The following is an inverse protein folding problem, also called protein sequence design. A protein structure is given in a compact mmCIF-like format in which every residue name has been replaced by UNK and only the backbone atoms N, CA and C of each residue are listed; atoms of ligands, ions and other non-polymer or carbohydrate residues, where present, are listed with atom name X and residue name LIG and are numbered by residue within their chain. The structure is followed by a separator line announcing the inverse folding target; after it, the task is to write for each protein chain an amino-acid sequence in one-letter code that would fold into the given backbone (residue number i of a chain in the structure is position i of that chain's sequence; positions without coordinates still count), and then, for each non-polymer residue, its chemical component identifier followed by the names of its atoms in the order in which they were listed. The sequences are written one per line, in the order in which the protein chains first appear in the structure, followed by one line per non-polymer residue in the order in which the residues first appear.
data_IF_282670220013
#
_entry.id   IF_282670220013
#
_cell.length_a   1.000
_cell.length_b   1.000
_cell.length_c   1.000
_cell.angle_alpha   90.00
_cell.angle_beta   90.00
_cell.angle_gamma   90.00
#
_symmetry.space_group_name_H-M   'P 1'
#
loop_
_entity.id
_entity.type
_entity.pdbx_description
1 polymer ?
#
# COMPACT_ATOMS: atom_id res chain seq x y z
N UNK A 1 -15.53 6.44 3.78
CA UNK A 1 -15.23 6.44 2.67
C UNK A 1 -16.28 5.48 1.68
N UNK A 2 -16.64 6.51 0.32
CA UNK A 2 -17.31 5.80 -0.27
C UNK A 2 -16.28 5.17 -1.69
N UNK A 3 -16.42 4.22 -1.69
CA UNK A 3 -15.39 3.80 -2.93
C UNK A 3 -16.29 2.96 -4.33
N UNK A 4 -16.02 3.93 -5.12
CA UNK A 4 -17.15 3.31 -6.57
C UNK A 4 -16.78 2.43 -7.41
N UNK A 5 -15.26 2.26 -7.25
CA UNK A 5 -14.46 1.05 -8.26
C UNK A 5 -14.00 0.66 -7.06
N UNK A 6 -13.38 -0.82 -6.87
CA UNK A 6 -13.03 -1.84 -5.83
C UNK A 6 -11.34 -2.21 -6.69
N UNK A 7 -11.92 -2.72 -7.87
CA UNK A 7 -10.98 -3.44 -8.36
C UNK A 7 -10.29 -2.28 -9.41
N UNK A 8 -10.58 -1.74 -10.38
CA UNK A 8 -10.27 -1.00 -10.91
C UNK A 8 -9.97 -1.64 -12.43
N UNK A 9 -10.55 -2.72 -12.61
CA UNK A 9 -10.83 -3.59 -14.07
C UNK A 9 -11.99 -2.65 -14.65
N UNK A 10 -12.27 -2.92 -16.18
CA UNK A 10 -13.58 -3.04 -16.52
C UNK A 10 -14.43 -3.66 -16.64
N UNK A 11 -15.42 -3.02 -16.08
CA UNK A 11 -16.84 -3.95 -16.22
C UNK A 11 -17.21 -4.86 -17.40
N UNK A 12 -17.08 -5.95 -16.89
CA UNK A 12 -17.48 -7.07 -17.87
C UNK A 12 -18.43 -6.48 -18.24
N UNK A 13 -19.04 -7.34 -19.88
CA UNK A 13 -19.92 -7.50 -20.24
C UNK A 13 -19.73 -8.99 -21.14
N UNK A 14 -21.20 -9.38 -21.67
CA UNK A 14 -21.49 -10.79 -22.15
C UNK A 14 -22.32 -10.81 -22.96
N UNK A 15 -23.17 -11.28 -23.92
CA UNK A 15 -24.00 -11.51 -24.94
C UNK A 15 -24.64 -12.76 -24.01
N UNK A 16 -26.47 -12.80 -24.14
CA UNK A 16 -26.94 -13.23 -23.29
C UNK A 16 -27.34 -14.60 -24.72
N UNK A 17 -27.94 -15.93 -24.42
CA UNK A 17 -28.61 -16.76 -25.33
C UNK A 17 -29.59 -17.14 -25.01
N UNK A 18 -30.01 -17.38 -23.58
CA UNK A 18 -30.95 -17.93 -22.96
C UNK A 18 -31.51 -17.07 -21.78
N UNK A 19 -33.01 -16.51 -21.41
CA UNK A 19 -33.71 -16.03 -19.96
C UNK A 19 -34.61 -17.50 -19.53
N UNK A 20 -34.08 -18.38 -18.52
CA UNK A 20 -35.65 -18.38 -18.54
C UNK A 20 -36.51 -17.99 -17.11
N UNK A 21 -37.68 -18.38 -17.10
CA UNK A 21 -38.91 -17.90 -16.44
C UNK A 21 -39.32 -19.17 -15.30
N UNK A 22 -38.33 -17.84 -14.06
CA UNK A 22 -38.54 -18.72 -12.98
C UNK A 22 -38.30 -18.10 -11.53
N UNK A 23 -38.08 -18.61 -10.18
CA UNK A 23 -37.70 -18.19 -9.52
C UNK A 23 -36.88 -19.43 -8.28
N UNK A 24 -35.40 -18.39 -8.86
CA UNK A 24 -34.49 -17.79 -9.36
C UNK A 24 -34.95 -18.00 -11.21
N UNK A 25 -34.69 -16.81 -11.80
CA UNK A 25 -34.60 -16.88 -13.34
C UNK A 25 -33.04 -17.62 -13.63
N UNK A 26 -32.56 -17.98 -14.78
CA UNK A 26 -31.33 -18.41 -14.76
C UNK A 26 -30.85 -17.49 -16.63
N UNK A 27 -29.79 -16.94 -16.20
CA UNK A 27 -29.19 -16.66 -17.46
C UNK A 27 -28.05 -17.10 -18.18
N UNK A 28 -28.50 -17.89 -19.06
CA UNK A 28 -27.51 -18.58 -20.19
C UNK A 28 -26.89 -18.06 -21.03
N UNK A 29 -25.21 -17.50 -20.86
CA UNK A 29 -24.04 -16.76 -21.84
C UNK A 29 -24.35 -17.46 -23.26
N UNK A 30 -23.69 -16.48 -24.47
CA UNK A 30 -23.39 -17.20 -25.61
C UNK A 30 -22.41 -18.18 -25.56
N UNK A 31 -21.99 -19.99 -25.75
CA UNK A 31 -21.26 -20.67 -25.48
C UNK A 31 -20.08 -20.79 -25.78
N UNK A 32 -19.47 -19.33 -27.01
CA UNK A 32 -17.92 -18.95 -27.25
C UNK A 32 -17.53 -18.29 -26.33
N UNK A 33 -17.89 -17.28 -25.47
CA UNK A 33 -17.61 -16.75 -24.22
C UNK A 33 -18.21 -17.10 -23.10
N UNK A 34 -17.10 -17.02 -22.08
CA UNK A 34 -17.10 -17.66 -20.86
C UNK A 34 -17.31 -15.76 -20.23
N UNK A 35 -18.64 -15.72 -18.91
CA UNK A 35 -19.09 -14.03 -18.47
C UNK A 35 -18.22 -13.40 -17.71
N UNK A 36 -17.42 -14.90 -16.99
CA UNK A 36 -16.28 -14.30 -15.87
C UNK A 36 -16.90 -13.21 -14.81
N UNK A 37 -17.88 -13.18 -14.49
CA UNK A 37 -18.57 -12.68 -13.07
C UNK A 37 -18.28 -13.22 -11.52
N UNK A 38 -18.27 -13.24 -10.89
CA UNK A 38 -18.29 -13.55 -9.49
C UNK A 38 -19.97 -13.47 -8.78
N UNK A 39 -19.96 -14.25 -7.83
CA UNK A 39 -21.23 -14.63 -7.12
C UNK A 39 -21.02 -13.11 -6.50
N UNK A 40 -22.88 -12.61 -6.19
CA UNK A 40 -22.62 -11.47 -5.51
C UNK A 40 -21.92 -9.93 -6.33
N UNK A 41 -21.57 -9.60 -7.23
CA UNK A 41 -21.85 -9.00 -8.58
C UNK A 41 -23.06 -8.58 -8.76
N UNK A 42 -23.20 -7.05 -9.52
CA UNK A 42 -24.58 -6.48 -10.16
C UNK A 42 -24.45 -6.69 -11.10
N UNK A 43 -25.73 -6.94 -12.41
CA UNK A 43 -25.29 -6.55 -13.75
C UNK A 43 -26.51 -6.07 -13.88
N UNK A 44 -26.85 -5.16 -15.39
CA UNK A 44 -27.77 -4.82 -15.96
C UNK A 44 -27.82 -4.74 -17.45
N UNK A 45 -29.05 -5.33 -17.59
CA UNK A 45 -29.19 -5.72 -19.58
C UNK A 45 -29.86 -5.10 -19.98
N UNK A 46 -29.72 -4.75 -21.14
CA UNK A 46 -29.79 -3.95 -22.54
C UNK A 46 -29.80 -4.92 -23.80
N UNK A 47 -31.36 -4.43 -24.27
CA UNK A 47 -31.24 -5.02 -25.91
C UNK A 47 -31.80 -6.39 -25.70
N UNK A 48 -32.82 -6.77 -24.72
CA UNK A 48 -32.80 -7.89 -24.34
C UNK A 48 -34.95 -8.06 -25.04
N UNK A 49 -34.97 -8.73 -25.93
CA UNK A 49 -36.32 -8.78 -26.55
C UNK A 49 -37.35 -9.81 -25.84
N UNK A 50 -38.54 -9.49 -25.63
CA UNK A 50 -39.24 -10.50 -25.02
C UNK A 50 -39.48 -10.36 -23.50
N UNK A 51 -38.84 -9.92 -23.15
CA UNK A 51 -38.02 -9.88 -21.50
C UNK A 51 -37.83 -8.25 -21.25
N UNK A 52 -38.95 -7.07 -22.18
CA UNK A 52 -38.30 -5.63 -21.55
C UNK A 52 -38.11 -5.00 -20.55
N UNK A 53 -39.00 -5.52 -18.96
CA UNK A 53 -38.79 -5.14 -17.93
C UNK A 53 -37.50 -5.81 -17.63
N UNK A 54 -36.55 -6.53 -17.71
CA UNK A 54 -34.99 -6.85 -17.88
C UNK A 54 -34.30 -5.04 -18.33
N UNK A 55 -34.38 -5.17 -19.12
CA UNK A 55 -34.17 -3.63 -19.75
C UNK A 55 -33.99 -2.42 -18.93
N UNK A 56 -35.44 -2.20 -18.15
CA UNK A 56 -35.45 -1.17 -17.46
C UNK A 56 -35.14 -1.41 -16.26
N UNK A 57 -34.92 -2.56 -15.16
CA UNK A 57 -34.69 -2.60 -14.35
C UNK A 57 -32.79 -2.25 -13.87
N UNK A 58 -33.41 -2.06 -12.81
CA UNK A 58 -31.99 -1.51 -11.61
C UNK A 58 -30.73 -2.53 -11.88
N UNK A 59 -29.54 -2.29 -11.56
CA UNK A 59 -28.47 -3.17 -11.18
C UNK A 59 -29.12 -4.33 -10.54
N UNK A 60 -29.15 -5.69 -10.82
CA UNK A 60 -29.72 -6.90 -10.11
C UNK A 60 -28.23 -7.79 -9.84
N UNK A 61 -28.41 -8.50 -8.50
CA UNK A 61 -27.46 -9.52 -7.89
C UNK A 61 -27.31 -10.38 -8.23
N UNK A 62 -26.33 -11.46 -8.64
CA UNK A 62 -25.73 -12.76 -9.19
C UNK A 62 -25.29 -13.07 -8.83
N UNK A 63 -25.86 -14.56 -8.75
CA UNK A 63 -25.43 -15.47 -8.51
C UNK A 63 -24.89 -16.77 -9.44
N UNK A 64 -23.46 -16.81 -9.49
CA UNK A 64 -23.29 -17.88 -10.34
C UNK A 64 -23.36 -19.41 -10.46
N UNK A 65 -23.93 -19.95 -11.24
CA UNK A 65 -24.14 -21.25 -10.92
C UNK A 65 -22.89 -22.38 -12.03
N UNK A 66 -22.72 -21.26 -13.13
CA UNK A 66 -21.20 -22.44 -13.73
C UNK A 66 -20.51 -21.22 -14.69
N UNK A 67 -20.12 -21.52 -15.35
CA UNK A 67 -18.67 -20.69 -16.52
C UNK A 67 -20.03 -19.53 -17.11
N UNK A 68 -20.75 -20.62 -17.94
CA UNK A 68 -21.87 -19.89 -19.34
C UNK A 68 -23.14 -19.22 -18.33
N UNK A 69 -23.22 -19.91 -16.75
CA UNK A 69 -25.20 -19.40 -16.29
C UNK A 69 -24.40 -18.95 -15.25
N UNK A 70 -25.60 -18.18 -15.18
CA UNK A 70 -25.80 -17.43 -13.59
C UNK A 70 -27.35 -17.16 -13.60
N UNK A 71 -27.78 -17.11 -11.97
CA UNK A 71 -29.06 -16.55 -12.03
C UNK A 71 -29.23 -14.97 -11.00
N UNK A 72 -30.67 -14.79 -11.56
CA UNK A 72 -30.63 -13.88 -11.03
C UNK A 72 -31.84 -13.70 -10.55
N UNK A 73 -32.91 -12.23 -9.81
CA UNK A 73 -34.19 -12.23 -8.93
C UNK A 73 -35.00 -13.41 -9.89
N UNK A 74 -36.40 -13.19 -9.27
CA UNK A 74 -37.63 -13.44 -9.66
C UNK A 74 -37.95 -12.85 -10.89
N UNK A 75 -37.80 -13.90 -11.91
CA UNK A 75 -38.52 -13.38 -13.36
C UNK A 75 -39.75 -14.22 -13.67
N UNK A 76 -40.75 -14.56 -13.05
CA UNK A 76 -41.75 -15.45 -12.70
C UNK A 76 -43.34 -14.61 -13.51
N UNK A 77 -42.51 -13.13 -13.18
CA UNK A 77 -44.11 -11.76 -13.85
C UNK A 77 -43.20 -11.33 -14.73
N UNK A 78 -42.01 -11.75 -15.39
CA UNK A 78 -42.12 -10.93 -17.00
C UNK A 78 -42.66 -11.87 -17.86
N UNK A 79 -42.25 -11.07 -19.27
CA UNK A 79 -42.59 -11.56 -20.16
C UNK A 79 -41.64 -13.20 -20.81
N UNK A 80 -41.91 -13.60 -22.07
CA UNK A 80 -40.93 -14.93 -22.87
C UNK A 80 -40.26 -14.25 -23.52
N UNK A 81 -39.12 -14.94 -23.15
CA UNK A 81 -37.73 -14.29 -23.51
C UNK A 81 -37.50 -14.63 -25.35
N UNK A 82 -37.51 -13.93 -26.23
CA UNK A 82 -37.65 -14.29 -27.65
C UNK A 82 -35.73 -14.27 -28.00
N UNK A 83 -35.34 -13.24 -28.14
CA UNK A 83 -33.51 -12.97 -28.43
C UNK A 83 -33.03 -11.97 -27.73
N UNK A 84 -31.70 -12.34 -27.95
CA UNK A 84 -30.69 -10.83 -27.79
C UNK A 84 -30.34 -10.67 -26.52
N UNK A 85 -29.73 -9.59 -26.33
CA UNK A 85 -29.56 -9.30 -24.62
C UNK A 85 -27.99 -9.20 -24.72
N UNK A 86 -27.59 -7.95 -24.06
CA UNK A 86 -25.95 -7.79 -23.34
C UNK A 86 -26.29 -7.60 -22.17
N UNK A 87 -25.64 -8.23 -21.19
CA UNK A 87 -25.47 -8.18 -19.66
C UNK A 87 -24.26 -7.51 -19.73
N UNK A 88 -24.15 -6.22 -19.13
CA UNK A 88 -23.71 -5.24 -18.31
C UNK A 88 -22.86 -5.75 -16.93
N UNK A 89 -21.75 -5.78 -16.43
CA UNK A 89 -21.40 -5.53 -14.95
C UNK A 89 -21.66 -4.21 -14.14
N UNK A 90 -22.49 -3.98 -13.11
CA UNK A 90 -22.39 -3.01 -12.58
C UNK A 90 -21.45 -2.44 -11.13
N UNK A 91 -20.93 -1.64 -11.11
CA UNK A 91 -19.98 -1.78 -10.02
C UNK A 91 -20.47 -0.94 -8.88
N UNK A 92 -21.40 -1.72 -8.03
CA UNK A 92 -21.65 -0.82 -6.68
C UNK A 92 -21.49 -0.41 -5.92
N UNK A 93 -21.29 1.05 -5.65
CA UNK A 93 -20.06 1.76 -4.95
C UNK A 93 -20.23 0.93 -3.02
N UNK A 94 -19.48 0.52 -3.04
CA UNK A 94 -19.12 0.19 -1.27
C UNK A 94 -18.65 1.56 -0.28
N UNK A 95 -19.25 1.33 0.85
CA UNK A 95 -19.00 1.75 1.92
C UNK A 95 -17.96 1.32 3.01
N UNK A 96 -16.41 2.14 3.32
CA UNK A 96 -15.81 1.52 3.76
C UNK A 96 -15.65 2.54 4.76
N UNK A 97 -15.45 1.95 5.92
CA UNK A 97 -15.55 2.57 7.67
C UNK A 97 -14.05 2.50 8.10
N UNK A 98 -13.16 3.15 8.50
CA UNK A 98 -11.64 3.47 9.09
C UNK A 98 -12.21 3.71 10.52
N UNK A 99 -11.78 2.90 11.33
CA UNK A 99 -11.07 3.31 12.81
C UNK A 99 -10.03 4.31 12.88
N UNK A 100 -10.94 4.73 13.70
CA UNK A 100 -9.83 5.86 14.47
C UNK A 100 -8.44 5.39 14.71
N UNK A 101 -7.41 6.60 14.44
CA UNK A 101 -5.48 5.91 14.73
C UNK A 101 -5.90 5.47 16.12
N UNK A 102 -6.22 6.13 17.20
CA UNK A 102 -6.08 5.47 18.47
C UNK A 102 -6.72 4.15 18.91
N UNK A 103 -8.21 3.75 18.29
CA UNK A 103 -8.35 2.62 17.94
C UNK A 103 -7.74 1.58 17.31
N UNK A 104 -7.55 1.93 16.08
CA UNK A 104 -6.42 1.39 15.27
C UNK A 104 -5.39 0.63 15.79
N UNK A 105 -4.73 1.71 16.62
CA UNK A 105 -3.49 1.07 17.53
C UNK A 105 -3.48 0.06 18.23
N UNK A 106 -4.81 0.10 19.07
CA UNK A 106 -4.94 -1.14 19.94
C UNK A 106 -5.95 -2.23 19.60
N UNK A 107 -6.61 -2.18 18.24
CA UNK A 107 -7.02 -3.50 17.45
C UNK A 107 -6.39 -3.25 16.04
N UNK A 108 -5.71 -3.64 15.40
CA UNK A 108 -5.24 -3.07 14.50
C UNK A 108 -5.75 -4.12 13.43
N UNK A 109 -5.77 -3.77 12.39
CA UNK A 109 -6.30 -4.30 10.68
C UNK A 109 -4.93 -4.22 10.01
N UNK A 110 -4.39 -5.68 9.27
CA UNK A 110 -3.47 -5.12 8.84
C UNK A 110 -2.95 -6.20 7.42
N UNK A 111 -2.65 -5.35 6.41
CA UNK A 111 -2.83 -6.15 5.37
C UNK A 111 -1.55 -6.88 4.94
N UNK A 112 -1.32 -8.16 4.86
CA UNK A 112 -0.10 -8.46 4.39
C UNK A 112 0.63 -8.13 3.40
N UNK A 113 1.72 -7.66 2.97
CA UNK A 113 2.47 -7.69 2.43
C UNK A 113 2.97 -8.95 1.62
N UNK A 114 3.70 -10.00 2.39
CA UNK A 114 4.44 -11.39 1.78
C UNK A 114 3.82 -12.20 2.79
N UNK A 115 3.15 -13.30 2.09
CA UNK A 115 2.72 -14.27 2.28
C UNK A 115 3.41 -15.08 3.30
N UNK A 116 4.89 -15.16 2.91
CA UNK A 116 5.94 -15.91 3.52
C UNK A 116 6.39 -15.05 5.10
N UNK A 117 6.28 -14.08 5.55
CA UNK A 117 6.05 -13.64 6.60
C UNK A 117 4.70 -12.53 7.48
N UNK A 118 3.65 -13.46 7.21
CA UNK A 118 2.55 -13.45 7.65
C UNK A 118 2.20 -12.72 9.36
N UNK A 119 3.48 -13.54 9.87
CA UNK A 119 3.69 -13.22 11.18
C UNK A 119 3.95 -12.14 11.67
N UNK A 120 5.03 -11.61 10.94
CA UNK A 120 6.03 -10.11 11.34
C UNK A 120 5.09 -9.25 11.72
N UNK A 121 3.93 -8.45 11.11
CA UNK A 121 3.11 -7.57 10.65
C UNK A 121 3.10 -7.12 12.10
N UNK A 122 2.31 -8.04 13.03
CA UNK A 122 1.66 -7.77 14.53
C UNK A 122 3.25 -7.51 15.13
N UNK A 123 4.45 -8.26 14.96
CA UNK A 123 5.68 -7.77 15.85
C UNK A 123 6.31 -6.44 15.32
N UNK A 124 6.48 -6.41 14.19
CA UNK A 124 6.64 -4.64 13.53
C UNK A 124 5.50 -3.67 14.23
N UNK A 125 4.58 -4.22 14.04
CA UNK A 125 3.33 -2.61 15.06
C UNK A 125 3.92 -2.48 16.54
N UNK A 126 3.77 -3.53 17.48
CA UNK A 126 4.25 -3.37 18.54
C UNK A 126 5.46 -2.73 18.42
N UNK A 127 6.65 -3.44 17.68
CA UNK A 127 8.04 -2.87 17.59
C UNK A 127 7.81 -0.93 17.45
N UNK A 128 7.42 -0.71 16.31
CA UNK A 128 7.26 0.97 15.71
C UNK A 128 6.78 1.15 17.36
N UNK A 129 5.63 1.03 17.98
CA UNK A 129 5.41 1.45 18.96
C UNK A 129 6.58 1.93 20.17
N UNK A 130 7.55 0.91 20.87
CA UNK A 130 8.48 0.66 21.45
C UNK A 130 9.33 2.10 20.66
N UNK A 131 9.71 1.63 19.45
CA UNK A 131 10.75 2.83 18.98
C UNK A 131 10.45 4.11 18.80
N UNK A 132 9.05 4.31 18.76
CA UNK A 132 8.46 5.86 19.25
C UNK A 132 8.70 6.18 20.91
N UNK A 133 8.37 5.25 21.79
CA UNK A 133 8.62 5.37 22.99
C UNK A 133 9.93 6.16 23.35
N UNK A 134 11.40 4.75 22.79
CA UNK A 134 12.66 5.19 22.96
C UNK A 134 12.58 6.23 22.47
N UNK A 135 12.16 7.33 21.13
CA UNK A 135 12.93 7.98 20.94
C UNK A 135 12.19 9.48 21.69
N UNK A 136 10.85 9.23 22.09
CA UNK A 136 10.54 10.01 23.27
C UNK A 136 11.11 10.40 24.50
N UNK A 137 11.82 9.17 24.75
CA UNK A 137 12.09 9.19 26.54
C UNK A 137 13.71 9.53 26.12
N UNK A 138 14.09 9.38 25.08
CA UNK A 138 15.94 9.65 24.97
C UNK A 138 16.26 10.89 24.12
N UNK A 139 15.20 11.10 23.16
CA UNK A 139 15.54 12.45 22.56
C UNK A 139 16.31 12.30 21.04
N UNK A 140 16.82 10.88 21.17
CA UNK A 140 17.26 10.85 19.57
C UNK A 140 16.55 9.55 18.86
N UNK A 141 16.99 8.72 17.58
CA UNK A 141 16.60 7.28 17.75
C UNK A 141 17.71 6.26 18.11
N UNK A 142 17.61 5.43 18.57
CA UNK A 142 18.48 4.13 18.25
C UNK A 142 19.66 4.32 18.08
N UNK A 143 20.98 4.37 18.29
CA UNK A 143 22.48 3.99 17.57
C UNK A 143 22.40 2.89 16.48
N UNK A 144 23.27 3.08 15.55
CA UNK A 144 23.06 2.12 14.16
C UNK A 144 23.48 0.97 14.88
N UNK A 145 23.23 -0.65 14.85
CA UNK A 145 24.18 -1.38 15.16
C UNK A 145 24.40 -1.68 17.05
N UNK A 146 24.15 -0.64 17.87
CA UNK A 146 24.52 -0.73 18.82
C UNK A 146 23.44 -1.48 19.76
N UNK A 147 24.09 -2.89 20.42
CA UNK A 147 23.17 -3.73 21.39
C UNK A 147 22.75 -3.32 22.77
N UNK A 148 22.94 -2.21 23.27
CA UNK A 148 22.20 -1.83 24.60
C UNK A 148 21.04 -1.23 24.08
N UNK A 149 21.21 0.10 23.39
CA UNK A 149 19.74 0.59 22.81
C UNK A 149 18.69 -0.15 21.97
N UNK A 150 19.61 -1.41 21.52
CA UNK A 150 18.47 -2.59 20.69
C UNK A 150 17.65 -3.45 21.69
N UNK A 151 18.80 -3.62 23.05
CA UNK A 151 17.96 -4.44 23.75
C UNK A 151 16.89 -3.55 24.89
N UNK A 152 17.25 -1.79 24.96
CA UNK A 152 16.30 -0.77 25.26
C UNK A 152 14.85 -1.49 24.32
N UNK A 153 14.69 -0.98 23.13
CA UNK A 153 14.13 -1.65 22.08
C UNK A 153 13.24 -2.55 22.41
N UNK A 154 13.69 -3.65 22.70
CA UNK A 154 12.95 -5.02 22.48
C UNK A 154 12.16 -5.01 24.14
N UNK A 155 12.82 -4.33 25.30
CA UNK A 155 12.24 -4.42 26.56
C UNK A 155 10.93 -3.79 26.37
N UNK A 156 11.09 -2.19 25.78
CA UNK A 156 9.98 -1.43 25.39
C UNK A 156 9.03 -2.13 24.70
N UNK A 157 9.38 -2.80 24.22
CA UNK A 157 8.23 -3.19 22.84
C UNK A 157 7.77 -4.80 23.60
N UNK A 158 8.13 -5.54 25.09
CA UNK A 158 7.38 -5.86 25.99
C UNK A 158 6.23 -5.41 26.76
N UNK A 159 7.23 -4.15 26.94
CA UNK A 159 5.69 -3.58 28.11
C UNK A 159 4.89 -2.88 27.10
N UNK A 160 4.90 -2.71 25.47
CA UNK A 160 3.62 -2.73 24.85
C UNK A 160 3.01 -3.67 24.37
N UNK A 161 3.09 -4.70 24.51
CA UNK A 161 2.59 -6.10 24.29
C UNK A 161 2.93 -6.88 25.18
N UNK A 162 2.18 -6.65 26.21
CA UNK A 162 2.87 -7.93 27.52
C UNK A 162 1.93 -8.94 27.26
N UNK A 163 2.56 -10.52 27.01
CA UNK A 163 2.60 -11.51 27.03
C UNK A 163 2.50 -12.30 25.49
N UNK A 164 2.74 -11.19 24.50
CA UNK A 164 2.62 -11.61 23.07
C UNK A 164 3.76 -12.08 23.01
N UNK A 165 3.91 -12.96 21.73
CA UNK A 165 5.13 -14.02 21.27
C UNK A 165 6.36 -12.86 20.55
N UNK A 166 6.98 -12.36 21.07
CA UNK A 166 8.41 -11.22 20.13
C UNK A 166 9.09 -12.54 19.92
N UNK A 167 9.52 -11.94 18.27
CA UNK A 167 10.77 -12.12 17.67
C UNK A 167 11.73 -11.09 17.71
N UNK A 168 12.68 -11.26 18.99
CA UNK A 168 14.21 -10.32 19.38
C UNK A 168 14.74 -10.41 18.30
N UNK A 169 14.59 -11.16 17.59
CA UNK A 169 16.38 -10.75 16.52
C UNK A 169 15.30 -9.41 15.26
N UNK A 170 14.34 -9.70 15.14
CA UNK A 170 13.09 -9.09 14.20
C UNK A 170 13.48 -7.60 14.84
N UNK A 171 13.34 -7.42 16.33
CA UNK A 171 12.73 -6.32 16.74
C UNK A 171 14.63 -5.63 16.92
N UNK A 172 15.74 -6.42 17.02
CA UNK A 172 16.68 -5.57 17.24
C UNK A 172 17.42 -5.13 16.01
N UNK A 173 16.79 -6.14 14.65
CA UNK A 173 17.38 -5.64 13.69
C UNK A 173 16.73 -4.27 12.81
N UNK A 174 15.49 -4.16 13.59
CA UNK A 174 14.24 -2.69 13.12
C UNK A 174 15.11 -2.07 14.26
N UNK A 175 15.76 -1.88 15.56
CA UNK A 175 16.33 -0.98 16.33
C UNK A 175 18.17 -0.92 15.52
N UNK A 176 18.72 -1.80 15.17
CA UNK A 176 19.57 -1.06 14.63
C UNK A 176 19.55 -0.35 13.30
N UNK A 177 18.65 -0.55 12.53
CA UNK A 177 18.71 0.05 11.34
C UNK A 177 17.73 1.34 11.63
N UNK A 178 16.97 2.15 12.74
CA UNK A 178 16.16 3.15 12.96
C UNK A 178 16.95 3.92 12.84
N UNK A 179 18.37 4.26 11.94
CA UNK A 179 18.60 5.36 11.35
C UNK A 179 18.66 5.70 10.11
N UNK A 180 18.98 4.26 9.40
CA UNK A 180 18.48 4.11 8.51
C UNK A 180 18.22 5.33 7.41
N UNK A 181 18.20 5.44 5.90
CA UNK A 181 17.52 6.61 4.90
C UNK A 181 18.13 5.71 3.74
N UNK A 182 16.57 5.21 3.37
CA UNK A 182 17.10 4.64 1.68
C UNK A 182 16.38 5.22 0.86
N UNK A 183 17.13 5.11 -0.39
CA UNK A 183 16.34 6.28 -1.54
C UNK A 183 15.15 4.86 -2.44
N UNK A 184 15.33 3.39 -1.96
CA UNK A 184 14.31 2.82 -2.84
C UNK A 184 13.27 2.52 -1.53
N UNK A 185 13.52 2.62 -0.68
CA UNK A 185 12.38 2.23 0.62
C UNK A 185 11.47 3.31 0.19
N UNK A 186 12.29 4.67 0.52
CA UNK A 186 11.47 6.11 0.78
C UNK A 186 10.54 6.13 -1.01
N UNK A 187 11.07 5.58 -1.92
CA UNK A 187 10.56 5.31 -3.31
C UNK A 187 9.33 4.30 -3.37
N UNK A 188 9.20 3.27 -2.56
CA UNK A 188 8.55 2.34 -2.46
C UNK A 188 7.46 2.77 -1.51
N UNK A 189 7.79 3.18 0.01
CA UNK A 189 6.66 3.65 0.20
C UNK A 189 5.77 5.01 -0.12
N UNK A 190 7.03 6.01 -0.77
CA UNK A 190 6.13 7.16 -0.67
C UNK A 190 5.01 6.59 -2.08
N UNK A 191 5.17 5.85 -3.35
CA UNK A 191 4.34 5.30 -4.50
C UNK A 191 3.31 5.32 -3.71
N UNK A 192 3.02 4.04 -2.74
CA UNK A 192 2.38 3.70 -2.25
C UNK A 192 1.10 4.78 -1.47
N UNK A 193 2.19 5.42 -0.66
CA UNK A 193 1.15 6.68 0.09
C UNK A 193 0.27 7.59 -0.48
N UNK A 194 1.61 8.25 -1.70
CA UNK A 194 0.54 8.45 -2.99
C UNK A 194 -0.63 8.23 -3.78
N UNK A 195 -0.48 7.15 -3.94
CA UNK A 195 -1.53 6.03 -4.27
C UNK A 195 -2.81 6.08 -3.40
N UNK A 196 -2.44 5.61 -1.76
CA UNK A 196 -3.47 5.94 -1.23
C UNK A 196 -4.14 7.60 -1.20
N UNK A 197 -3.32 8.30 -1.27
CA UNK A 197 -3.89 9.89 -1.46
C UNK A 197 -4.71 9.97 -2.53
N UNK A 198 -4.71 9.36 -3.68
CA UNK A 198 -5.09 9.18 -5.03
C UNK A 198 -6.29 8.76 -4.63
N UNK A 199 -6.31 7.17 -4.03
CA UNK A 199 -7.85 6.63 -3.42
C UNK A 199 -8.36 7.49 -2.58
N UNK A 200 -8.36 8.39 -1.77
CA UNK A 200 -8.99 9.01 -1.04
C UNK A 200 -9.61 10.19 -1.41
N UNK A 201 -9.04 10.60 -2.52
CA UNK A 201 -9.77 12.10 -2.78
C UNK A 201 -10.50 11.58 -3.90
N UNK A 202 -10.19 10.48 -4.58
CA UNK A 202 -11.08 9.77 -5.50
C UNK A 202 -12.12 9.02 -5.84
N UNK A 203 -12.14 8.67 -4.69
CA UNK A 203 -13.38 6.89 -4.41
C UNK A 203 -13.01 5.87 -5.25
N UNK A 204 -11.65 6.38 -5.89
CA UNK A 204 -11.51 4.82 -6.76
C UNK A 204 -10.20 4.38 -6.34
N UNK A 205 -10.38 2.83 -6.67
CA UNK A 205 -9.71 1.73 -6.01
C UNK A 205 -10.32 1.11 -4.60
N UNK A 206 -9.69 0.31 -4.16
CA UNK A 206 -9.70 -0.30 -2.69
C UNK A 206 -8.57 0.45 -2.07
N UNK A 207 -8.70 1.17 -0.88
CA UNK A 207 -7.62 1.43 0.28
C UNK A 207 -7.08 0.38 0.66
N UNK A 208 -6.19 0.31 1.70
CA UNK A 208 -5.44 -0.14 2.58
C UNK A 208 -6.06 -0.02 3.74
N UNK A 209 -6.49 -1.32 4.46
CA UNK A 209 -7.81 -1.11 5.45
C UNK A 209 -6.98 -2.39 6.72
N UNK A 210 -5.66 -1.30 7.78
CA UNK A 210 -5.46 -0.04 7.79
C UNK A 210 -3.94 0.54 7.84
N UNK A 211 -3.32 -1.01 7.98
CA UNK A 211 -2.01 -1.02 8.32
C UNK A 211 -0.97 -1.45 7.54
N UNK A 212 -0.28 -1.15 6.83
CA UNK A 212 0.41 -1.98 6.04
C UNK A 212 2.44 -1.52 6.47
N UNK A 213 2.65 -2.91 7.09
CA UNK A 213 3.85 -3.28 7.78
C UNK A 213 5.00 -4.29 5.92
N UNK A 214 5.80 -3.60 6.17
CA UNK A 214 6.86 -4.22 4.82
C UNK A 214 8.20 -4.06 5.06
N UNK A 215 8.54 -5.12 5.05
CA UNK A 215 10.60 -5.18 5.11
C UNK A 215 10.83 -5.93 4.43
N UNK A 216 12.37 -6.12 4.05
CA UNK A 216 12.97 -5.59 3.06
C UNK A 216 14.52 -6.58 3.79
N UNK A 217 14.30 -7.52 5.01
CA UNK A 217 15.42 -7.58 5.45
C UNK A 217 16.44 -8.83 4.69
N UNK A 218 15.96 -9.21 3.67
CA UNK A 218 16.91 -10.23 2.51
C UNK A 218 17.69 -9.29 2.01
N UNK A 219 17.69 -8.10 1.73
CA UNK A 219 18.68 -6.99 1.27
C UNK A 219 20.09 -6.71 2.15
N UNK A 220 19.88 -7.55 3.48
CA UNK A 220 21.10 -7.38 4.77
C UNK A 220 21.97 -8.63 4.04
N UNK A 221 23.26 -8.10 3.95
CA UNK A 221 24.83 -9.72 4.01
C UNK A 221 24.41 -10.64 5.00
N UNK A 222 24.32 -11.94 4.15
CA UNK A 222 24.24 -13.40 5.10
C UNK A 222 25.69 -13.09 5.84
N UNK A 223 25.11 -13.61 7.32
CA UNK A 223 26.41 -13.16 7.80
C UNK A 223 27.56 -14.46 7.84
N UNK A 224 27.21 -15.38 6.99
CA UNK A 224 27.80 -15.98 6.60
C UNK A 224 29.12 -16.03 5.60
N UNK A 225 29.11 -14.40 4.98
CA UNK A 225 30.33 -13.92 4.15
C UNK A 225 30.89 -12.83 4.73
N UNK A 226 32.31 -12.88 5.56
CA UNK A 226 33.02 -12.36 5.75
C UNK A 226 32.93 -10.72 5.75
N UNK A 227 31.70 -9.96 6.27
CA UNK A 227 31.32 -8.99 6.36
C UNK A 227 30.07 -9.17 7.57
N UNK A 228 30.49 -9.46 8.75
CA UNK A 228 29.82 -8.62 10.10
C UNK A 228 29.85 -7.16 10.00
N UNK A 229 28.35 -6.88 10.29
CA UNK A 229 28.37 -5.70 10.39
C UNK A 229 28.42 -4.85 11.66
N UNK A 230 29.46 -4.22 11.85
CA UNK A 230 29.61 -3.53 13.25
C UNK A 230 29.01 -1.96 13.48
N UNK A 231 28.86 -1.53 14.69
CA UNK A 231 28.51 -0.78 14.94
C UNK A 231 29.77 0.61 14.03
N UNK A 232 30.80 -0.06 14.39
CA UNK A 232 31.81 1.06 14.22
C UNK A 232 31.16 1.31 12.51
N UNK A 233 31.71 0.26 11.60
CA UNK A 233 31.22 0.72 10.07
C UNK A 233 29.95 1.18 9.69
N UNK A 234 28.91 1.26 10.82
CA UNK A 234 27.61 1.57 10.58
C UNK A 234 27.82 3.14 11.06
N UNK A 235 28.41 3.94 11.68
CA UNK A 235 28.70 4.92 12.57
C UNK A 235 28.54 5.83 11.45
N UNK A 236 27.67 7.07 11.20
CA UNK A 236 27.53 8.15 10.66
C UNK A 236 28.79 8.98 10.75
N UNK A 237 29.10 9.09 9.29
CA UNK A 237 30.26 9.83 8.81
C UNK A 237 30.47 10.93 8.23
N UNK A 238 30.61 12.20 9.10
CA UNK A 238 30.56 13.68 7.87
C UNK A 238 31.77 13.55 7.37
N UNK A 239 30.67 13.46 5.18
CA UNK A 239 31.81 13.70 4.50
C UNK A 239 31.85 14.99 4.45
N UNK A 240 32.76 15.55 5.13
CA UNK A 240 33.08 16.84 4.63
C UNK A 240 34.13 17.23 3.38
N UNK A 241 33.96 17.32 2.50
CA UNK A 241 34.58 17.79 1.29
C UNK A 241 34.06 18.54 0.21
N UNK A 242 32.82 19.39 0.71
CA UNK A 242 32.36 20.30 -0.54
C UNK A 242 31.84 21.67 0.46
N UNK A 243 32.17 22.76 0.02
CA UNK A 243 32.65 24.28 0.50
C UNK A 243 30.96 24.55 0.99
N UNK A 244 30.63 25.61 2.37
CA UNK A 244 29.66 25.84 2.57
C UNK A 244 29.45 26.73 2.23
N UNK A 245 27.52 27.12 1.78
CA UNK A 245 27.39 28.33 2.70
C UNK A 245 26.71 28.03 3.92
N UNK A 246 26.50 29.41 4.78
CA UNK A 246 25.77 28.97 6.39
C UNK A 246 24.05 29.31 5.54
N UNK A 247 23.71 28.65 6.14
CA UNK A 247 22.22 28.57 6.41
C UNK A 247 21.53 27.74 6.58
N UNK A 248 20.57 27.98 7.96
CA UNK A 248 19.84 26.94 8.85
C UNK A 248 19.75 25.36 8.40
N UNK A 249 19.69 24.83 8.08
CA UNK A 249 18.71 23.71 7.73
C UNK A 249 19.52 22.53 8.95
N UNK A 250 18.83 21.64 9.42
CA UNK A 250 19.40 20.38 9.93
C UNK A 250 18.96 19.25 8.77
N UNK A 251 20.48 19.40 8.28
CA UNK A 251 21.06 17.91 7.03
C UNK A 251 20.93 16.96 7.78
N UNK A 252 20.61 15.74 7.26
CA UNK A 252 20.53 14.40 7.78
C UNK A 252 22.11 13.85 7.36
N UNK A 253 22.43 13.70 8.58
CA UNK A 253 24.01 13.31 8.26
C UNK A 253 23.72 11.54 7.69
N UNK A 254 24.70 11.75 6.13
CA UNK A 254 24.98 10.05 5.33
C UNK A 254 25.45 9.18 6.29
N UNK A 255 24.98 8.09 6.06
CA UNK A 255 25.99 7.11 6.79
C UNK A 255 26.62 6.64 5.69
N UNK A 256 28.04 6.48 5.39
CA UNK A 256 29.12 6.22 4.51
C UNK A 256 28.63 5.17 4.13
N UNK A 257 28.28 5.18 2.52
CA UNK A 257 28.18 4.44 1.38
C UNK A 257 29.47 3.15 1.52
N UNK A 258 29.88 2.26 2.29
CA UNK A 258 30.74 1.39 2.43
C UNK A 258 30.19 0.30 3.46
N UNK A 259 29.33 -0.49 3.10
CA UNK A 259 28.59 -1.45 4.04
C UNK A 259 27.47 -1.34 3.81
N UNK A 260 26.52 -1.98 3.11
CA UNK A 260 25.21 -1.81 2.79
C UNK A 260 24.62 -1.96 3.90
N UNK A 261 23.46 -0.52 4.14
CA UNK A 261 23.10 -1.00 5.56
C UNK A 261 20.92 -0.80 5.08
N UNK A 262 20.87 -1.71 4.70
CA UNK A 262 19.60 -2.16 4.40
C UNK A 262 17.98 -2.58 5.68
N UNK A 263 17.17 -1.51 5.21
CA UNK A 263 16.28 -1.77 5.87
C UNK A 263 15.12 -1.10 6.70
N UNK A 264 13.96 -0.24 6.34
CA UNK A 264 12.97 0.31 6.91
C UNK A 264 12.01 -1.10 7.26
N UNK A 265 11.29 -0.95 7.66
CA UNK A 265 10.45 -1.36 7.94
C UNK A 265 8.96 -0.19 8.11
N UNK A 266 8.61 0.82 7.20
CA UNK A 266 7.71 1.75 7.45
C UNK A 266 6.46 1.22 7.39
N UNK A 267 5.75 1.98 8.72
CA UNK A 267 4.67 1.68 8.51
C UNK A 267 3.30 2.62 7.58
N UNK A 268 2.45 2.48 6.78
CA UNK A 268 1.90 3.00 6.35
C UNK A 268 0.87 2.90 7.25
N UNK A 269 0.57 3.80 8.14
CA UNK A 269 -0.60 3.90 9.34
C UNK A 269 -1.56 5.25 9.53
N UNK A 270 -2.45 5.27 8.86
CA UNK A 270 -3.47 6.26 8.82
C UNK A 270 -3.02 7.16 8.26
N UNK A 271 -3.11 7.45 6.44
CA UNK A 271 -3.14 8.41 5.68
C UNK A 271 -4.41 9.54 5.60
N UNK A 272 -4.96 9.68 6.53
CA UNK A 272 -6.62 10.60 6.07
C UNK A 272 -6.32 11.76 7.35
N UNK A 273 -5.46 11.65 8.74
CA UNK A 273 -5.91 12.75 9.39
C UNK A 273 -4.48 13.83 8.95
N UNK A 274 -3.68 13.45 8.96
CA UNK A 274 -2.39 14.45 9.04
C UNK A 274 -1.12 14.50 7.43
N UNK A 275 -2.08 14.65 6.53
CA UNK A 275 -1.61 15.66 5.52
C UNK A 275 -0.48 16.66 5.28
N UNK A 276 -0.53 17.15 6.62
CA UNK A 276 0.52 18.47 6.94
C UNK A 276 2.09 17.11 7.17
N UNK A 277 2.27 16.54 7.65
CA UNK A 277 3.61 15.75 7.91
C UNK A 277 4.30 15.36 6.62
N UNK A 278 3.36 14.81 6.13
CA UNK A 278 3.90 14.51 4.36
C UNK A 278 3.69 15.75 3.46
N UNK A 279 3.56 16.95 3.57
CA UNK A 279 4.23 17.97 2.97
C UNK A 279 5.33 18.45 3.21
N UNK A 280 6.21 17.96 4.28
CA UNK A 280 7.16 18.39 4.58
C UNK A 280 8.29 17.62 4.60
N UNK A 281 7.76 16.07 4.39
CA UNK A 281 9.22 15.30 4.06
C UNK A 281 8.97 14.86 2.84
N UNK A 282 8.01 15.24 1.77
CA UNK A 282 7.93 15.02 -0.13
C UNK A 282 8.86 16.31 -0.10
N UNK A 283 9.26 17.87 0.44
CA UNK A 283 9.40 19.16 0.16
C UNK A 283 11.13 18.63 0.06
N UNK A 284 11.50 18.25 1.45
CA UNK A 284 13.00 17.94 1.91
C UNK A 284 13.33 16.59 0.60
N UNK A 285 12.77 15.55 -0.04
CA UNK A 285 13.23 14.33 -0.69
C UNK A 285 12.84 14.76 -2.28
N UNK A 286 12.00 15.31 -2.32
CA UNK A 286 12.12 16.15 -4.41
C UNK A 286 12.96 17.14 -4.13
N UNK A 287 13.20 18.16 -2.85
CA UNK A 287 14.23 19.38 -2.87
C UNK A 287 16.14 18.76 -3.36
N UNK A 288 15.71 17.50 -2.60
CA UNK A 288 17.19 16.74 -3.24
C UNK A 288 17.52 15.63 -4.46
N UNK A 289 16.02 15.62 -4.88
CA UNK A 289 15.81 15.00 -6.40
C UNK A 289 16.13 16.11 -7.31
N UNK A 290 15.82 16.95 -7.35
CA UNK A 290 15.85 18.42 -8.39
C UNK A 290 17.24 19.40 -8.60
N UNK A 291 18.01 18.83 -7.07
CA UNK A 291 19.45 19.48 -7.27
C UNK A 291 20.17 19.13 -7.86
N UNK A 292 19.85 17.38 -8.28
CA UNK A 292 20.95 16.71 -9.01
C UNK A 292 21.24 16.22 -10.34
N UNK A 293 20.05 16.96 -11.32
CA UNK A 293 20.82 16.72 -12.60
C UNK A 293 21.22 18.09 -13.09
N UNK A 294 22.80 18.00 -12.87
CA UNK A 294 23.85 18.27 -14.41
C UNK A 294 23.98 19.64 -14.97
N UNK A 295 25.42 20.16 -14.14
CA UNK A 295 25.50 21.69 -14.99
C UNK A 295 26.30 21.35 -16.52
N UNK A 296 25.10 21.90 -16.81
CA UNK A 296 25.53 22.17 -18.58
C UNK A 296 26.76 22.86 -18.73
N UNK A 297 28.05 22.64 -18.89
CA UNK A 297 29.38 23.18 -19.52
C UNK A 297 28.82 24.17 -20.43
N UNK A 298 28.98 25.44 -20.35
CA UNK A 298 29.25 26.41 -21.23
C UNK A 298 31.06 26.72 -21.15
N UNK A 299 31.67 26.02 -22.25
CA UNK A 299 32.65 26.78 -21.96
C UNK A 299 33.26 26.97 -23.84
N UNK A 300 33.11 28.16 -23.82
CA UNK A 300 33.80 28.59 -25.35
C UNK A 300 32.75 29.27 -26.46
N UNK A 301 32.22 30.42 -26.82
CA UNK A 301 32.60 31.41 -27.79
C UNK A 301 33.10 32.85 -27.63
N UNK A 302 33.85 32.73 -28.06
CA UNK A 302 34.55 34.11 -27.41
C UNK A 302 34.04 35.47 -28.15
N UNK A 303 34.31 36.48 -27.61
CA UNK A 303 33.77 37.99 -28.13
C UNK A 303 34.26 37.73 -29.50
N UNK A 304 33.80 38.65 -30.11
CA UNK A 304 34.09 39.11 -31.70
C UNK A 304 32.93 40.32 -32.16
N UNK A 305 33.26 41.56 -31.96
CA UNK A 305 32.62 42.46 -33.10
C UNK A 305 31.26 42.11 -34.11
N UNK A 306 30.37 43.28 -33.73
CA UNK A 306 29.33 43.80 -34.80
C UNK A 306 27.89 44.55 -34.56
#
# INVERSE_FOLDING_TARGET
MVVTDTNGEQPLSAMVSMVTKGCPGEVTCLDEARHGFETGDFVTFTEVEGMEELNSCGPVEIRVLGPYTFSIGDTSGFGDYVRGGIVTQVKMPKHIRFKRLREALVEPEMMITDFGKAERPPIMHWGWQALHRFIRQHGRPPRPRHQGDAAEVVALTREVAPGAELDEELLRELAFQATGDLAPVNAFIGGLAAQEVMKAVSGKFTPITQWLYFDALECLPEENKETVLTEEQCRPVSTHGWGRPAGGGHRSEEVPVGGISLGWALVVGCLLEDIQCLGTFLMSSMGCLFSRRQPWVCHHLRDTHG
#
